data_IF_512852558280
#
_entry.id   IF_512852558280
#
_cell.length_a   1.000
_cell.length_b   1.000
_cell.length_c   1.000
_cell.angle_alpha   90.00
_cell.angle_beta   90.00
_cell.angle_gamma   90.00
#
_symmetry.space_group_name_H-M   'P 1'
#
loop_
_entity.id
_entity.type
_entity.pdbx_description
1 polymer ?
#
# COMPACT_ATOMS: atom_id res chain seq x y z
N UNK A 1 3.09 -16.26 -14.05
CA UNK A 1 3.58 -14.76 -14.32
C UNK A 1 3.72 -14.65 -13.03
N UNK A 2 4.95 -13.85 -13.70
CA UNK A 2 5.77 -12.50 -12.33
C UNK A 2 4.65 -11.55 -11.88
N UNK A 3 5.31 -11.14 -10.53
CA UNK A 3 4.36 -9.76 -10.12
C UNK A 3 4.86 -8.93 -11.20
N UNK A 4 3.75 -8.09 -11.67
CA UNK A 4 4.55 -6.61 -12.30
C UNK A 4 4.43 -5.44 -11.36
N UNK A 5 5.03 -4.63 -11.57
CA UNK A 5 4.84 -3.07 -10.91
C UNK A 5 3.26 -2.73 -12.06
N UNK A 6 2.49 -2.01 -11.29
CA UNK A 6 1.37 -1.56 -11.97
C UNK A 6 1.66 -0.31 -12.42
N UNK A 7 0.63 0.12 -13.65
CA UNK A 7 1.17 1.76 -13.27
C UNK A 7 0.83 3.04 -12.43
N UNK A 8 0.68 3.88 -12.56
CA UNK A 8 0.16 4.61 -12.21
C UNK A 8 -1.24 5.52 -12.36
N UNK A 9 -2.38 5.16 -12.17
CA UNK A 9 -3.75 5.82 -12.56
C UNK A 9 -4.02 7.40 -12.91
N UNK A 10 -2.34 8.02 -13.18
CA UNK A 10 -2.51 9.59 -12.98
C UNK A 10 -1.20 9.90 -13.43
N UNK A 11 -1.02 10.72 -13.98
CA UNK A 11 0.55 11.28 -14.15
C UNK A 11 0.99 11.30 -13.32
N UNK A 12 2.62 11.86 -13.30
CA UNK A 12 3.62 11.85 -12.03
C UNK A 12 3.41 13.25 -11.47
N UNK A 13 3.30 13.85 -12.04
CA UNK A 13 2.95 15.50 -11.73
C UNK A 13 1.42 15.40 -11.02
N UNK A 14 0.68 15.00 -11.24
CA UNK A 14 -1.18 14.95 -11.20
C UNK A 14 -1.01 15.39 -9.61
N UNK A 15 -0.10 15.27 -8.64
CA UNK A 15 -0.55 15.21 -7.34
C UNK A 15 0.28 16.70 -6.88
N UNK A 16 1.05 17.24 -7.67
CA UNK A 16 1.42 18.37 -7.39
C UNK A 16 0.65 19.53 -7.38
N UNK A 17 0.76 20.70 -6.21
CA UNK A 17 2.17 20.88 -5.34
C UNK A 17 1.78 19.78 -3.98
N UNK A 18 1.46 18.91 -3.39
CA UNK A 18 1.19 17.91 -2.48
C UNK A 18 2.67 16.99 -2.53
N UNK A 19 2.62 16.18 -3.53
CA UNK A 19 4.10 15.33 -3.77
C UNK A 19 4.21 15.67 -5.40
N UNK A 20 5.60 15.96 -5.52
CA UNK A 20 6.08 16.87 -6.96
C UNK A 20 6.36 15.10 -7.52
N UNK A 21 7.01 15.42 -8.65
CA UNK A 21 6.71 14.57 -9.76
C UNK A 21 8.20 13.61 -9.68
N UNK A 22 8.95 14.22 -8.98
CA UNK A 22 10.28 13.28 -8.43
C UNK A 22 10.33 12.60 -7.18
N UNK A 23 9.99 12.81 -6.76
CA UNK A 23 9.39 12.10 -5.53
C UNK A 23 8.38 10.64 -5.65
N UNK A 24 7.45 10.94 -6.76
CA UNK A 24 6.83 9.85 -7.15
C UNK A 24 7.33 9.18 -8.31
N UNK A 25 8.27 9.37 -8.78
CA UNK A 25 8.92 8.44 -9.63
C UNK A 25 10.32 7.79 -8.83
N UNK A 26 10.67 8.50 -7.58
CA UNK A 26 11.67 7.57 -6.57
C UNK A 26 10.22 6.36 -5.67
N UNK A 27 9.37 6.91 -5.60
CA UNK A 27 8.62 6.11 -4.45
C UNK A 27 7.89 5.14 -5.11
N UNK A 28 7.94 5.07 -6.64
CA UNK A 28 6.87 4.16 -7.38
C UNK A 28 7.95 3.22 -8.15
N UNK A 29 8.95 3.71 -9.32
CA UNK A 29 9.63 3.08 -10.12
C UNK A 29 11.00 2.86 -9.44
N UNK A 30 11.43 3.34 -8.19
CA UNK A 30 12.43 2.26 -7.05
C UNK A 30 12.00 1.54 -6.33
N UNK A 31 11.54 2.23 -5.29
CA UNK A 31 10.80 1.70 -4.27
C UNK A 31 9.90 0.82 -3.78
N UNK A 32 8.56 0.73 -4.45
CA UNK A 32 7.46 0.12 -5.21
C UNK A 32 8.74 -1.11 -6.18
N UNK A 33 9.09 -0.87 -6.81
CA UNK A 33 9.89 -1.92 -7.43
C UNK A 33 10.55 -2.70 -7.04
N UNK A 34 11.57 -2.30 -6.53
CA UNK A 34 12.00 -2.95 -5.30
C UNK A 34 11.68 -4.02 -4.74
N UNK A 35 10.12 -4.14 -4.15
CA UNK A 35 9.35 -5.04 -3.51
C UNK A 35 8.63 -5.87 -4.52
N UNK A 36 8.61 -5.37 -5.85
CA UNK A 36 8.15 -6.73 -6.87
C UNK A 36 9.50 -6.78 -6.81
N UNK A 37 10.09 -6.75 -7.64
CA UNK A 37 11.58 -7.56 -7.80
C UNK A 37 12.00 -8.55 -6.27
N UNK A 38 11.89 -7.89 -5.26
CA UNK A 38 12.16 -9.21 -4.08
C UNK A 38 11.56 -9.76 -3.99
N UNK A 39 9.97 -10.07 -4.10
CA UNK A 39 9.04 -10.76 -3.90
C UNK A 39 9.34 -11.81 -5.11
N UNK A 40 9.52 -11.23 -5.87
CA UNK A 40 9.71 -12.61 -7.36
C UNK A 40 10.70 -13.37 -7.29
N UNK A 41 11.60 -12.72 -6.94
CA UNK A 41 13.16 -13.47 -6.46
C UNK A 41 12.76 -14.34 -5.27
N UNK A 42 11.66 -14.30 -4.18
CA UNK A 42 12.00 -15.13 -3.17
C UNK A 42 10.62 -16.41 -3.46
N UNK A 43 9.49 -16.00 -4.83
CA UNK A 43 8.48 -16.85 -5.74
C UNK A 43 8.89 -17.86 -6.26
N UNK A 44 10.42 -17.77 -7.16
CA UNK A 44 10.86 -18.23 -7.97
C UNK A 44 11.50 -19.50 -7.23
N UNK A 45 11.96 -19.52 -6.02
CA UNK A 45 12.61 -20.40 -5.44
C UNK A 45 11.31 -21.70 -5.39
N UNK A 46 9.98 -21.32 -5.21
CA UNK A 46 9.12 -22.36 -5.10
C UNK A 46 7.64 -21.89 -5.59
N UNK A 47 8.05 -22.39 -7.20
CA UNK A 47 7.20 -22.28 -7.94
C UNK A 47 5.56 -23.00 -8.06
N UNK A 48 5.83 -24.09 -6.65
CA UNK A 48 4.64 -24.69 -6.73
C UNK A 48 3.72 -23.96 -5.67
N UNK A 49 3.91 -23.15 -4.90
CA UNK A 49 2.88 -22.22 -3.93
C UNK A 49 2.12 -21.22 -4.97
N UNK A 50 2.73 -20.76 -6.46
CA UNK A 50 1.54 -19.71 -6.78
C UNK A 50 2.21 -18.54 -6.97
N UNK A 51 1.65 -17.08 -7.21
CA UNK A 51 2.00 -15.98 -6.99
C UNK A 51 0.94 -15.10 -6.89
N UNK A 52 -0.79 -15.47 -6.27
CA UNK A 52 -1.19 -14.98 -5.83
C UNK A 52 -1.11 -14.22 -4.05
N UNK A 53 -0.64 -13.37 -3.94
CA UNK A 53 0.09 -12.85 -3.25
C UNK A 53 -1.59 -12.65 -1.62
N UNK A 54 -2.12 -12.41 -2.31
CA UNK A 54 -3.57 -12.01 -1.24
C UNK A 54 -3.84 -13.25 -0.91
N UNK A 55 -3.54 -14.14 -1.68
CA UNK A 55 -4.05 -15.63 -0.42
C UNK A 55 -2.73 -15.70 0.46
N UNK A 56 -1.60 -15.97 -0.40
CA UNK A 56 -0.65 -16.50 0.28
C UNK A 56 -0.31 -15.36 1.83
N UNK A 57 -0.89 -14.14 1.45
CA UNK A 57 -0.40 -13.22 2.84
C UNK A 57 -1.95 -13.66 3.69
N UNK A 58 -2.90 -14.19 3.63
CA UNK A 58 -3.82 -14.76 4.11
C UNK A 58 -3.47 -15.89 5.24
N UNK A 59 -2.70 -16.22 4.74
CA UNK A 59 -1.92 -17.77 5.02
C UNK A 59 -1.06 -18.01 5.21
N UNK A 60 0.02 -16.92 5.85
CA UNK A 60 1.33 -16.98 5.65
C UNK A 60 1.80 -18.43 6.27
N UNK A 61 1.51 -19.09 6.75
CA UNK A 61 2.06 -20.04 7.33
C UNK A 61 1.73 -21.38 6.58
N UNK A 62 1.56 -21.49 5.12
CA UNK A 62 1.81 -21.83 3.99
C UNK A 62 3.00 -21.39 3.39
N UNK A 63 3.41 -20.88 3.61
CA UNK A 63 4.54 -19.93 2.97
C UNK A 63 5.77 -20.94 3.12
N UNK A 64 6.64 -21.36 2.40
CA UNK A 64 7.95 -22.19 2.81
C UNK A 64 8.48 -21.46 4.15
N UNK A 65 9.36 -21.95 5.22
CA UNK A 65 9.40 -21.03 6.17
C UNK A 65 11.39 -20.22 5.56
N UNK A 66 11.86 -20.91 4.51
CA UNK A 66 12.99 -20.36 4.35
C UNK A 66 12.47 -19.20 3.12
N UNK A 67 11.68 -18.32 2.67
CA UNK A 67 10.77 -17.50 1.89
C UNK A 67 10.24 -17.00 2.75
N UNK A 68 9.22 -17.32 3.48
CA UNK A 68 8.13 -16.62 4.56
C UNK A 68 8.36 -15.22 4.97
N UNK A 69 9.13 -14.78 5.40
CA UNK A 69 9.20 -13.23 5.58
C UNK A 69 10.24 -12.20 4.90
N UNK A 70 10.30 -13.22 3.67
CA UNK A 70 10.90 -12.06 2.37
C UNK A 70 9.43 -12.39 1.69
N UNK A 71 8.73 -13.18 1.38
CA UNK A 71 6.82 -12.76 1.08
C UNK A 71 6.31 -11.80 1.36
N UNK A 72 6.12 -12.02 3.28
CA UNK A 72 5.78 -10.94 4.11
C UNK A 72 6.08 -9.70 3.96
N UNK A 73 7.30 -9.59 4.18
CA UNK A 73 8.06 -7.80 3.60
C UNK A 73 7.83 -7.26 2.10
N UNK A 74 8.10 -7.81 1.41
CA UNK A 74 8.09 -7.91 0.03
C UNK A 74 6.81 -8.06 -0.90
N UNK A 75 5.53 -8.91 -0.50
CA UNK A 75 4.77 -8.91 -0.90
C UNK A 75 3.59 -7.73 -0.60
N UNK A 76 3.56 -7.55 0.72
CA UNK A 76 2.88 -6.75 1.75
C UNK A 76 2.97 -5.66 1.45
N UNK A 77 4.68 -4.79 0.98
CA UNK A 77 4.94 -3.69 0.64
C UNK A 77 4.68 -3.64 -1.04
N UNK A 78 4.60 -4.78 -1.62
CA UNK A 78 3.39 -4.54 -2.81
C UNK A 78 2.44 -4.12 -2.98
N UNK A 79 1.77 -4.94 -2.40
CA UNK A 79 -0.03 -5.17 -2.04
C UNK A 79 -0.41 -3.80 -0.99
N UNK A 80 0.73 -2.64 -0.62
CA UNK A 80 0.19 -2.24 0.16
C UNK A 80 0.57 -0.98 -0.88
N UNK A 81 1.44 -0.50 -1.59
CA UNK A 81 1.97 0.59 -2.62
C UNK A 81 0.78 0.50 -3.60
N UNK A 82 0.29 -0.67 -4.08
CA UNK A 82 -0.67 -0.89 -5.32
C UNK A 82 -1.86 0.14 -4.80
N UNK A 83 -2.38 -0.43 -3.87
CA UNK A 83 -3.50 0.01 -2.94
C UNK A 83 -3.52 1.78 -2.59
N UNK A 84 -2.17 1.79 -2.47
CA UNK A 84 -1.86 3.67 -1.73
C UNK A 84 -1.88 4.80 -3.27
N UNK A 85 -1.36 4.19 -4.60
CA UNK A 85 -1.59 4.93 -5.58
C UNK A 85 -2.96 4.93 -6.07
N UNK A 86 -4.21 3.98 -5.95
CA UNK A 86 -5.40 3.61 -6.21
C UNK A 86 -6.16 5.17 -5.32
N UNK A 87 -5.71 5.46 -4.09
CA UNK A 87 -6.28 5.80 -2.85
C UNK A 87 -6.20 7.23 -2.88
N UNK A 88 -5.61 8.02 -4.08
CA UNK A 88 -5.14 8.96 -4.58
C UNK A 88 -5.30 9.87 -5.48
N UNK A 89 -5.83 10.58 -5.58
CA UNK A 89 -6.45 11.55 -6.72
C UNK A 89 -6.06 13.09 -7.06
N UNK A 90 -6.14 13.49 -7.44
CA UNK A 90 -6.01 15.54 -8.48
C UNK A 90 -6.97 15.83 -7.96
N UNK A 91 -8.08 15.21 -7.67
CA UNK A 91 -9.30 15.65 -7.88
C UNK A 91 -10.14 15.91 -6.30
N UNK A 92 -11.09 16.75 -5.78
CA UNK A 92 -11.27 16.93 -4.57
C UNK A 92 -12.58 15.91 -4.81
N UNK A 93 -12.61 15.19 -3.66
CA UNK A 93 -13.35 14.04 -3.54
C UNK A 93 -14.10 14.36 -1.82
N UNK A 94 -15.05 13.60 -1.59
CA UNK A 94 -15.51 13.29 -0.32
C UNK A 94 -16.02 12.33 0.19
N UNK A 95 -16.13 11.60 1.83
CA UNK A 95 -16.78 10.53 1.55
C UNK A 95 -18.09 10.35 1.55
N UNK A 96 -18.96 9.44 1.27
CA UNK A 96 -20.14 8.73 1.38
C UNK A 96 -21.07 9.52 2.34
N UNK A 97 -22.01 9.55 2.69
CA UNK A 97 -22.69 10.12 3.37
C UNK A 97 -23.25 8.75 4.40
N UNK A 98 -22.61 7.53 3.93
CA UNK A 98 -22.85 6.41 4.84
C UNK A 98 -21.49 6.38 5.84
N UNK A 99 -20.32 6.75 4.65
CA UNK A 99 -19.34 6.25 5.57
C UNK A 99 -18.91 7.52 6.14
N UNK A 100 -19.31 9.16 6.28
CA UNK A 100 -19.60 9.90 7.05
C UNK A 100 -19.91 10.25 8.61
N UNK A 101 -21.30 9.38 8.27
CA UNK A 101 -21.83 9.38 9.16
C UNK A 101 -21.38 7.98 10.23
N UNK A 102 -20.81 7.29 9.48
CA UNK A 102 -19.87 5.89 10.28
C UNK A 102 -18.75 6.64 11.14
N UNK A 103 -18.26 7.57 10.90
CA UNK A 103 -17.16 8.14 10.91
C UNK A 103 -16.97 8.92 11.93
N UNK A 104 -18.24 10.10 12.16
CA UNK A 104 -18.97 10.83 13.03
C UNK A 104 -19.90 9.69 14.79
N UNK A 105 -20.02 8.69 13.87
CA UNK A 105 -20.35 7.91 15.06
C UNK A 105 -19.44 7.53 16.37
N UNK A 106 -18.37 6.97 15.06
CA UNK A 106 -16.84 6.27 15.75
C UNK A 106 -15.84 7.30 16.55
N UNK A 107 -15.80 8.55 15.64
CA UNK A 107 -14.60 9.21 16.22
C UNK A 107 -15.15 10.59 16.72
N UNK A 108 -16.87 11.18 16.64
CA UNK A 108 -16.87 12.18 17.34
C UNK A 108 -17.44 13.25 15.83
N UNK A 109 -16.45 13.66 15.05
CA UNK A 109 -16.72 14.17 13.68
C UNK A 109 -15.32 13.57 12.90
N UNK A 110 -15.58 14.43 11.52
CA UNK A 110 -14.57 14.18 10.37
C UNK A 110 -13.15 15.16 10.38
N UNK A 111 -13.27 15.95 11.35
CA UNK A 111 -12.15 16.95 12.32
C UNK A 111 -10.88 15.80 13.24
N UNK A 112 -12.02 15.18 13.90
CA UNK A 112 -11.52 14.03 15.65
C UNK A 112 -10.98 12.77 14.89
N UNK A 113 -11.62 12.09 13.44
CA UNK A 113 -11.14 11.49 12.90
C UNK A 113 -9.78 11.92 12.22
N UNK A 114 -9.54 12.88 11.42
CA UNK A 114 -8.34 13.70 10.45
C UNK A 114 -7.28 13.36 11.72
N UNK A 115 -7.68 13.89 12.48
CA UNK A 115 -6.83 14.35 13.49
C UNK A 115 -6.25 13.05 14.33
N UNK A 116 -6.58 11.85 14.84
CA UNK A 116 -6.91 10.75 14.81
C UNK A 116 -5.08 9.60 13.66
N UNK A 117 -5.70 9.74 12.94
CA UNK A 117 -4.91 9.07 11.72
C UNK A 117 -3.78 9.63 11.51
N UNK A 118 -3.98 10.99 11.60
CA UNK A 118 -2.66 12.03 10.97
C UNK A 118 -1.86 11.59 12.44
N UNK A 119 -2.07 11.81 13.42
CA UNK A 119 -1.45 11.00 14.74
C UNK A 119 -0.43 9.36 14.76
N UNK A 120 -1.81 8.78 13.91
CA UNK A 120 -1.29 6.86 13.89
C UNK A 120 -0.02 7.35 12.48
N UNK A 121 -0.63 7.84 11.64
CA UNK A 121 0.71 7.86 10.49
C UNK A 121 1.91 8.78 11.38
N UNK A 122 2.20 9.70 11.68
CA UNK A 122 3.11 10.71 11.74
C UNK A 122 3.98 9.87 13.06
N UNK A 123 3.26 9.37 14.00
CA UNK A 123 3.71 8.59 15.06
C UNK A 123 4.40 7.23 15.02
N UNK A 124 4.00 7.04 13.81
CA UNK A 124 4.53 5.50 13.18
C UNK A 124 5.90 5.12 13.20
N UNK A 125 6.71 4.62 14.16
CA UNK A 125 8.15 4.60 14.12
C UNK A 125 8.74 3.78 13.00
N UNK A 126 9.36 4.01 12.16
CA UNK A 126 10.12 3.66 11.41
C UNK A 126 8.92 3.27 9.94
N UNK A 127 9.49 2.94 8.78
CA UNK A 127 8.56 2.65 7.50
C UNK A 127 7.11 1.96 8.33
N UNK A 128 5.69 2.37 7.68
CA UNK A 128 4.31 2.06 8.07
C UNK A 128 3.56 2.95 7.57
N UNK A 129 2.52 2.08 7.92
CA UNK A 129 1.04 2.76 7.50
C UNK A 129 -0.06 3.09 8.90
N UNK A 130 -0.67 4.19 8.45
CA UNK A 130 -1.96 4.29 8.79
C UNK A 130 -3.18 3.94 8.27
N UNK A 131 -4.08 3.11 8.76
CA UNK A 131 -5.63 2.44 8.40
C UNK A 131 -6.44 3.03 8.79
N UNK A 132 -8.06 3.38 8.04
CA UNK A 132 -9.04 2.96 7.93
C UNK A 132 -10.14 2.00 7.72
#
# INVERSE_FOLDING_TARGET
MAIILPELPYAYDALEPYIDEETMHLHHDKHHQTYVNNVNAALEKHPEIGEDLESLLADVESIPADIRQAVINNGGGHLNHALFWELMTPEQTAPSAELAAAIDATFGSFEDFKAAFTAAATTRFGSGWAWL
#
